data_IF_231083024231
#
_entry.id   IF_231083024231
#
_cell.length_a   1.000
_cell.length_b   1.000
_cell.length_c   1.000
_cell.angle_alpha   90.00
_cell.angle_beta   90.00
_cell.angle_gamma   90.00
#
_symmetry.space_group_name_H-M   'P 1'
#
loop_
_entity.id
_entity.type
_entity.pdbx_description
1 polymer ?
#
# COMPACT_ATOMS: atom_id res chain seq x y z
N UNK A 1 -16.90 6.50 -40.95
CA UNK A 1 -15.63 6.33 -40.05
C UNK A 1 -14.26 6.59 -41.33
N UNK A 2 -13.93 7.46 -40.60
CA UNK A 2 -12.32 8.30 -41.43
C UNK A 2 -11.22 7.65 -40.48
N UNK A 3 -10.64 6.62 -41.42
CA UNK A 3 -9.43 6.09 -41.51
C UNK A 3 -8.00 6.97 -40.98
N UNK A 4 -7.50 8.02 -40.43
CA UNK A 4 -6.04 8.82 -40.75
C UNK A 4 -5.18 8.00 -41.35
N UNK A 5 -4.57 8.72 -42.28
CA UNK A 5 -3.29 8.43 -42.94
C UNK A 5 -2.23 8.45 -42.18
N UNK A 6 -1.41 7.15 -42.07
CA UNK A 6 0.16 7.57 -41.78
C UNK A 6 0.69 8.52 -42.07
N UNK A 7 1.40 9.62 -41.12
CA UNK A 7 1.56 10.88 -41.09
C UNK A 7 0.78 12.00 -41.02
N UNK A 8 -0.34 11.59 -40.58
CA UNK A 8 -1.82 12.79 -40.33
C UNK A 8 -1.79 13.05 -39.11
N UNK A 9 -1.12 14.39 -38.32
CA UNK A 9 -0.88 14.98 -37.44
C UNK A 9 -2.87 15.41 -37.26
N UNK A 10 -3.27 15.31 -35.97
CA UNK A 10 -4.85 16.14 -36.43
C UNK A 10 -5.02 17.22 -36.43
N UNK A 11 -3.95 18.06 -36.44
CA UNK A 11 -3.78 19.12 -36.69
C UNK A 11 -4.42 19.74 -38.00
N UNK A 12 -4.07 18.94 -38.85
CA UNK A 12 -4.72 19.05 -40.64
C UNK A 12 -6.28 18.77 -40.80
N UNK A 13 -6.91 18.31 -39.97
CA UNK A 13 -8.27 17.83 -39.98
C UNK A 13 -8.78 18.74 -38.55
N UNK A 14 -8.57 19.60 -37.89
CA UNK A 14 -9.01 20.52 -36.80
C UNK A 14 -9.02 21.76 -36.65
N UNK A 15 -9.95 22.53 -37.05
CA UNK A 15 -9.82 23.98 -37.31
C UNK A 15 -9.30 24.63 -35.46
N UNK A 16 -8.52 24.53 -35.36
CA UNK A 16 -7.59 24.92 -33.79
C UNK A 16 -6.76 25.80 -34.13
N UNK A 17 -7.07 27.29 -34.11
CA UNK A 17 -5.59 28.18 -34.08
C UNK A 17 -6.21 29.24 -33.16
N UNK A 18 -5.71 30.94 -33.42
CA UNK A 18 -6.08 31.73 -33.05
C UNK A 18 -5.78 32.73 -34.46
N UNK A 19 -7.16 32.81 -34.88
CA UNK A 19 -7.85 33.93 -35.89
C UNK A 19 -6.93 35.41 -35.38
N UNK A 20 -6.28 36.17 -36.41
CA UNK A 20 -5.38 36.83 -36.29
C UNK A 20 -6.48 38.14 -36.96
N UNK A 21 -6.39 39.39 -36.74
CA UNK A 21 -7.22 40.95 -36.95
C UNK A 21 -7.28 40.85 -38.27
N UNK A 22 -6.36 39.94 -39.19
CA UNK A 22 -6.81 39.86 -41.17
C UNK A 22 -7.28 39.02 -41.33
N UNK A 23 -7.88 38.23 -40.07
CA UNK A 23 -8.81 37.21 -40.95
C UNK A 23 -8.37 35.68 -40.71
N UNK A 24 -6.70 35.62 -40.97
CA UNK A 24 -5.93 34.94 -40.96
C UNK A 24 -5.99 33.67 -39.57
N UNK A 25 -6.19 32.27 -39.97
CA UNK A 25 -6.34 30.95 -38.84
C UNK A 25 -4.49 30.87 -38.46
N UNK A 26 -3.60 31.05 -37.58
CA UNK A 26 -2.74 30.90 -37.19
C UNK A 26 -3.00 29.62 -36.50
N UNK A 27 -1.89 28.57 -36.48
CA UNK A 27 -1.79 27.38 -36.06
C UNK A 27 -1.08 27.94 -34.32
N UNK A 28 -1.91 27.49 -33.74
CA UNK A 28 -1.85 27.75 -31.92
C UNK A 28 -0.81 26.58 -31.48
N UNK A 29 0.47 27.31 -30.67
CA UNK A 29 1.52 26.53 -30.63
C UNK A 29 0.37 25.69 -29.23
N UNK A 30 0.86 24.43 -29.12
CA UNK A 30 0.01 23.21 -28.36
C UNK A 30 0.58 23.90 -26.88
N UNK A 31 -0.35 23.90 -26.18
CA UNK A 31 -0.52 23.62 -24.48
C UNK A 31 0.29 22.80 -24.15
N UNK A 32 0.11 21.69 -24.38
CA UNK A 32 0.93 20.67 -24.02
C UNK A 32 2.79 20.40 -24.72
N UNK A 33 3.35 21.02 -23.66
CA UNK A 33 5.14 20.61 -23.84
C UNK A 33 5.42 19.46 -23.34
N UNK A 34 6.49 19.09 -23.48
CA UNK A 34 7.18 17.50 -22.92
C UNK A 34 7.18 17.80 -21.36
N UNK A 35 7.27 16.53 -21.08
CA UNK A 35 6.52 16.70 -19.54
C UNK A 35 8.04 16.84 -18.57
N UNK A 36 7.86 17.77 -17.32
CA UNK A 36 9.04 18.32 -17.29
C UNK A 36 9.79 16.67 -16.28
N UNK A 37 11.13 17.39 -16.37
CA UNK A 37 12.62 15.90 -16.19
C UNK A 37 11.53 15.52 -14.68
N UNK A 38 11.73 14.41 -14.68
CA UNK A 38 11.42 13.35 -13.26
C UNK A 38 12.56 13.34 -12.44
N UNK A 39 11.91 14.18 -11.28
CA UNK A 39 13.04 14.51 -10.52
C UNK A 39 12.64 13.79 -9.41
N UNK A 40 14.40 12.25 -8.74
CA UNK A 40 14.45 12.09 -7.72
C UNK A 40 14.32 12.95 -6.74
N UNK A 41 12.93 12.29 -5.38
CA UNK A 41 13.34 13.47 -4.39
C UNK A 41 13.80 12.16 -3.13
N UNK A 42 15.39 12.26 -2.92
CA UNK A 42 15.42 11.47 -1.97
C UNK A 42 14.64 11.02 -0.93
N UNK A 43 14.91 9.99 0.13
CA UNK A 43 13.98 9.88 1.05
C UNK A 43 14.97 9.72 2.63
N UNK A 44 15.81 11.59 2.28
CA UNK A 44 16.61 11.60 3.28
C UNK A 44 15.96 12.52 4.93
N UNK A 45 14.66 12.19 4.56
CA UNK A 45 14.18 12.57 5.63
C UNK A 45 12.85 11.72 6.26
N UNK A 46 12.99 10.26 6.18
CA UNK A 46 12.31 9.56 6.90
C UNK A 46 12.41 8.94 8.66
N UNK A 47 11.87 10.39 8.84
CA UNK A 47 11.65 10.52 10.45
C UNK A 47 10.92 9.19 11.37
N UNK A 48 10.36 8.57 10.50
CA UNK A 48 9.40 7.41 10.76
C UNK A 48 10.16 5.99 10.57
N UNK A 49 10.46 5.55 11.77
CA UNK A 49 11.45 3.87 11.65
C UNK A 49 10.50 2.93 11.17
N UNK A 50 10.64 1.86 10.44
CA UNK A 50 10.07 0.68 10.37
C UNK A 50 9.96 -0.24 11.17
N UNK A 51 8.99 -1.02 11.85
CA UNK A 51 8.99 -1.42 12.91
C UNK A 51 10.08 -3.12 12.84
N UNK A 52 10.90 -3.20 13.97
CA UNK A 52 11.98 -3.97 13.85
C UNK A 52 11.89 -5.25 13.40
N UNK A 53 10.86 -5.16 13.57
CA UNK A 53 10.03 -7.67 13.13
C UNK A 53 9.85 -7.40 11.70
N UNK A 54 9.55 -6.27 11.06
CA UNK A 54 9.19 -6.40 9.59
C UNK A 54 10.54 -5.53 8.94
N UNK A 55 11.69 -4.81 9.51
CA UNK A 55 12.57 -4.46 8.71
C UNK A 55 13.82 -5.47 8.27
N UNK A 56 14.50 -5.82 8.52
CA UNK A 56 15.21 -7.04 7.81
C UNK A 56 14.70 -7.87 6.94
N UNK A 57 13.21 -8.89 7.16
CA UNK A 57 12.53 -9.61 6.48
C UNK A 57 11.88 -8.66 4.63
N UNK A 58 11.64 -7.55 5.38
CA UNK A 58 10.88 -6.48 4.18
C UNK A 58 12.34 -5.81 3.33
N UNK A 59 13.38 -5.59 3.54
CA UNK A 59 14.52 -5.09 3.32
C UNK A 59 15.07 -6.26 2.05
N UNK A 60 14.84 -7.81 2.52
CA UNK A 60 15.43 -8.93 2.24
C UNK A 60 14.34 -9.13 0.61
N UNK A 61 13.46 -8.66 1.09
CA UNK A 61 12.58 -9.16 0.22
C UNK A 61 12.64 -8.28 -1.36
N UNK A 62 12.71 -6.83 -0.84
CA UNK A 62 12.63 -5.90 -1.23
C UNK A 62 13.54 -5.54 -2.49
N UNK A 63 15.08 -6.50 -1.55
CA UNK A 63 16.54 -5.66 -2.32
C UNK A 63 16.20 -6.32 -3.90
N UNK A 64 15.34 -6.61 -4.77
CA UNK A 64 15.53 -7.33 -5.83
C UNK A 64 14.36 -7.15 -6.92
N UNK A 65 13.09 -6.49 -6.10
CA UNK A 65 11.76 -6.59 -6.69
C UNK A 65 11.98 -5.24 -7.08
N UNK A 66 11.28 -5.05 -8.40
CA UNK A 66 11.63 -3.78 -9.12
C UNK A 66 9.54 -3.38 -9.27
N UNK A 67 8.97 -4.24 -8.89
CA UNK A 67 7.55 -3.93 -9.37
C UNK A 67 6.82 -5.33 -8.45
N UNK A 68 5.51 -4.59 -8.68
CA UNK A 68 4.45 -5.51 -7.91
C UNK A 68 3.46 -5.09 -6.93
N UNK A 69 3.09 -5.67 -5.83
CA UNK A 69 2.25 -4.68 -4.56
C UNK A 69 2.98 -4.92 -3.39
N UNK A 70 3.33 -3.52 -2.86
CA UNK A 70 3.48 -3.53 -1.56
C UNK A 70 2.42 -2.79 -0.44
N UNK A 71 1.80 -3.63 0.32
CA UNK A 71 0.87 -3.38 1.15
C UNK A 71 1.08 -3.24 2.68
N UNK A 72 0.65 -2.02 2.77
CA UNK A 72 0.68 -1.70 4.66
C UNK A 72 -0.61 -1.54 5.60
N UNK A 73 -0.64 -1.89 6.60
CA UNK A 73 -2.12 -2.02 7.24
C UNK A 73 -1.76 -1.93 8.79
N UNK A 74 -2.71 -0.79 9.28
CA UNK A 74 -2.49 -0.56 10.74
C UNK A 74 -4.04 -1.08 10.94
N UNK A 75 -3.98 -1.15 12.86
CA UNK A 75 -5.23 -1.19 13.31
C UNK A 75 -5.64 0.38 13.61
N UNK A 76 -4.63 1.33 13.27
CA UNK A 76 -4.94 2.84 13.75
C UNK A 76 -5.80 3.38 12.85
N UNK A 77 -7.16 3.80 12.97
CA UNK A 77 -8.03 4.25 12.31
C UNK A 77 -7.90 5.65 11.96
N UNK A 78 -7.39 5.99 10.92
CA UNK A 78 -6.77 7.62 10.74
C UNK A 78 -7.44 7.69 9.34
N UNK A 79 -7.26 8.78 8.86
CA UNK A 79 -7.11 9.59 7.07
C UNK A 79 -6.77 8.60 6.04
N UNK A 80 -5.19 8.88 6.96
CA UNK A 80 -4.19 8.04 5.97
C UNK A 80 -3.53 6.88 6.67
N UNK A 81 -4.50 5.81 7.25
CA UNK A 81 -3.97 4.53 7.71
C UNK A 81 -2.50 3.88 7.12
N UNK A 82 -1.84 3.85 8.16
CA UNK A 82 -0.80 3.05 7.70
C UNK A 82 0.21 3.92 7.11
N UNK A 83 0.46 5.47 6.66
CA UNK A 83 1.21 5.91 5.98
C UNK A 83 2.24 5.84 6.47
N UNK A 84 2.94 5.75 7.80
CA UNK A 84 3.59 6.09 8.37
C UNK A 84 4.90 4.56 7.87
N UNK A 85 4.21 3.57 7.82
CA UNK A 85 4.78 2.31 7.04
C UNK A 85 5.24 2.81 5.52
N UNK A 86 4.33 2.91 5.15
CA UNK A 86 4.71 3.77 3.61
C UNK A 86 5.95 4.38 3.59
N UNK A 87 5.73 5.59 4.24
CA UNK A 87 6.81 6.83 4.24
C UNK A 87 8.15 5.95 5.06
N UNK A 88 8.19 4.68 6.05
CA UNK A 88 9.75 4.56 5.88
C UNK A 88 9.94 2.76 4.99
N UNK A 89 9.07 2.77 4.28
CA UNK A 89 9.57 1.83 3.23
C UNK A 89 10.28 2.94 1.71
N UNK A 90 9.99 4.18 2.24
CA UNK A 90 10.70 4.90 0.20
C UNK A 90 12.20 4.51 0.83
N UNK A 91 12.75 4.52 1.86
CA UNK A 91 14.42 4.49 1.36
C UNK A 91 14.56 3.02 1.06
N UNK A 92 13.55 1.86 1.71
CA UNK A 92 14.41 0.51 1.18
C UNK A 92 13.48 0.37 -0.65
N UNK A 93 13.07 0.66 -0.82
CA UNK A 93 12.50 1.17 -2.58
C UNK A 93 13.46 1.96 -3.11
N UNK A 94 14.11 2.87 -2.96
CA UNK A 94 14.85 4.13 -3.82
C UNK A 94 15.57 3.35 -4.73
N UNK A 95 15.94 2.01 -5.00
CA UNK A 95 16.85 1.50 -6.53
C UNK A 95 15.60 1.18 -7.37
N UNK A 96 14.41 1.71 -6.84
CA UNK A 96 12.92 0.92 -8.04
C UNK A 96 12.99 1.83 -9.27
N UNK A 97 13.37 3.47 -8.43
CA UNK A 97 13.48 4.53 -9.34
C UNK A 97 12.35 5.52 -8.66
N UNK A 98 11.80 6.65 -9.26
CA UNK A 98 11.50 7.89 -8.77
C UNK A 98 10.03 7.29 -8.27
N UNK A 99 9.62 8.17 -7.00
CA UNK A 99 8.30 8.05 -6.25
C UNK A 99 7.34 9.17 -6.93
N UNK A 100 6.15 9.11 -7.00
CA UNK A 100 4.94 9.46 -7.16
C UNK A 100 3.80 9.11 -5.73
N UNK A 101 2.88 10.08 -5.28
CA UNK A 101 1.95 10.22 -4.77
C UNK A 101 0.67 10.12 -5.97
N UNK A 102 -0.19 9.15 -6.18
CA UNK A 102 -1.50 9.43 -6.58
C UNK A 102 -2.86 10.14 -6.24
N UNK A 103 -3.65 11.08 -6.15
CA UNK A 103 -4.58 11.82 -5.62
C UNK A 103 -5.21 11.01 -6.00
N UNK A 104 -5.59 10.55 -4.51
CA UNK A 104 -7.35 10.39 -4.66
C UNK A 104 -8.30 10.87 -4.60
N UNK A 105 -9.27 10.35 -5.31
CA UNK A 105 -10.37 10.87 -6.40
C UNK A 105 -11.76 11.49 -5.38
N UNK A 106 -11.53 11.65 -3.95
CA UNK A 106 -12.63 12.19 -2.97
C UNK A 106 -13.06 13.97 -3.29
N UNK A 107 -13.91 14.12 -3.08
CA UNK A 107 -14.44 15.81 -2.83
C UNK A 107 -14.39 15.77 -1.29
N UNK A 108 -12.76 15.90 -1.16
CA UNK A 108 -12.60 16.46 0.32
C UNK A 108 -11.56 17.95 0.51
N UNK A 109 -11.56 17.96 1.53
CA UNK A 109 -10.85 19.53 2.08
C UNK A 109 -9.38 19.22 1.56
N UNK A 110 -9.01 19.65 0.64
CA UNK A 110 -7.54 19.70 0.16
C UNK A 110 -6.31 19.56 1.01
N UNK A 111 -6.67 19.84 2.27
CA UNK A 111 -5.82 19.66 3.36
C UNK A 111 -5.18 18.49 3.43
N UNK A 112 -6.61 17.91 3.77
CA UNK A 112 -6.31 16.50 4.07
C UNK A 112 -5.15 15.72 3.53
N UNK A 113 -4.61 16.19 2.10
CA UNK A 113 -3.54 15.43 1.43
C UNK A 113 -2.24 15.63 1.93
N UNK A 114 -2.21 17.00 2.82
CA UNK A 114 -0.53 16.95 3.30
C UNK A 114 -0.86 17.04 4.45
N UNK A 115 -1.84 16.55 5.35
CA UNK A 115 -1.87 16.20 6.39
C UNK A 115 -1.05 14.37 6.76
N UNK A 116 0.29 14.60 6.05
CA UNK A 116 1.45 13.05 5.79
C UNK A 116 2.75 13.78 6.59
N UNK A 117 3.03 12.60 6.65
CA UNK A 117 5.06 12.76 6.54
C UNK A 117 5.35 13.60 5.76
N UNK A 118 6.60 13.85 6.19
CA UNK A 118 7.27 15.16 5.27
C UNK A 118 7.74 14.47 4.26
N UNK A 119 8.27 13.20 4.34
CA UNK A 119 8.89 12.28 3.52
C UNK A 119 8.04 11.86 2.14
N UNK A 120 6.31 11.57 2.45
CA UNK A 120 5.47 11.54 1.39
C UNK A 120 4.82 12.77 0.96
N UNK A 121 4.52 13.88 1.67
CA UNK A 121 4.33 15.31 1.54
C UNK A 121 4.90 15.95 0.36
N UNK A 122 6.44 15.68 0.15
CA UNK A 122 7.32 16.44 -0.74
C UNK A 122 7.34 15.52 -2.03
N UNK A 123 6.79 14.63 -2.06
CA UNK A 123 6.73 14.20 -3.20
C UNK A 123 5.81 14.23 -4.71
N UNK A 124 6.19 14.46 -5.72
CA UNK A 124 4.84 14.67 -6.56
C UNK A 124 3.66 14.31 -6.94
N UNK A 125 2.77 14.93 -6.93
CA UNK A 125 1.31 14.58 -6.40
C UNK A 125 0.79 14.65 -7.82
N UNK A 126 0.53 13.73 -8.47
CA UNK A 126 -0.32 13.49 -9.94
C UNK A 126 -1.67 12.96 -9.95
N UNK A 127 -2.61 13.03 -10.35
CA UNK A 127 -3.75 12.69 -10.77
C UNK A 127 -3.81 11.11 -11.60
N UNK A 128 -3.28 10.60 -11.46
CA UNK A 128 -3.57 8.71 -12.00
C UNK A 128 -2.32 8.44 -11.90
N UNK A 129 -2.25 6.97 -11.71
CA UNK A 129 -1.22 6.51 -12.23
C UNK A 129 -0.41 6.08 -13.39
N UNK A 130 -1.59 6.11 -14.55
CA UNK A 130 -0.88 6.05 -15.60
C UNK A 130 -0.14 7.45 -16.38
N UNK A 131 -0.97 8.66 -15.76
CA UNK A 131 -0.28 9.83 -15.75
C UNK A 131 1.67 9.65 -15.21
N UNK A 132 1.42 9.25 -13.71
CA UNK A 132 3.13 9.13 -13.26
C UNK A 132 3.70 8.21 -13.80
N UNK A 133 3.32 6.73 -14.03
CA UNK A 133 3.82 5.59 -14.99
C UNK A 133 4.76 6.52 -16.56
N UNK A 134 3.24 7.14 -17.26
CA UNK A 134 4.09 7.52 -18.35
C UNK A 134 5.05 9.22 -18.19
N UNK A 135 5.09 9.71 -17.07
CA UNK A 135 6.06 10.42 -17.04
C UNK A 135 7.36 9.52 -16.29
N UNK A 136 7.85 8.50 -16.40
CA UNK A 136 8.80 7.45 -15.49
C UNK A 136 8.91 7.34 -14.45
N UNK A 137 7.97 7.69 -13.81
CA UNK A 137 7.56 6.95 -11.98
C UNK A 137 7.55 5.47 -11.82
N UNK A 138 7.95 5.00 -10.87
CA UNK A 138 8.34 3.75 -10.85
C UNK A 138 7.98 2.89 -9.44
N UNK A 139 7.84 3.88 -8.35
CA UNK A 139 7.22 3.98 -7.45
C UNK A 139 5.92 4.25 -7.06
N UNK A 140 4.31 3.86 -7.04
CA UNK A 140 3.40 4.73 -6.97
C UNK A 140 2.06 4.49 -5.66
N UNK A 141 2.51 5.32 -4.85
CA UNK A 141 1.67 5.51 -3.67
C UNK A 141 0.10 6.22 -4.16
N UNK A 142 -0.54 5.43 -4.23
CA UNK A 142 -1.74 4.77 -4.47
C UNK A 142 -3.13 4.52 -3.39
N UNK A 143 -4.15 5.16 -2.92
CA UNK A 143 -5.45 4.95 -2.17
C UNK A 143 -6.10 3.80 -2.41
N UNK A 144 -5.74 2.96 -1.76
CA UNK A 144 -6.83 1.78 -2.05
C UNK A 144 -8.05 1.32 -2.71
N UNK A 145 -8.67 2.82 -1.70
CA UNK A 145 -10.31 2.66 -1.88
C UNK A 145 -10.99 3.76 -3.38
N UNK A 146 -9.78 4.04 -4.10
CA UNK A 146 -10.06 4.61 -5.64
C UNK A 146 -9.47 3.80 -6.51
N UNK A 147 -8.88 3.09 -6.43
CA UNK A 147 -7.45 2.55 -7.51
C UNK A 147 -8.27 0.87 -7.64
N UNK A 148 -8.85 0.74 -8.94
CA UNK A 148 -9.32 -0.05 -9.77
C UNK A 148 -8.56 -1.52 -9.91
N UNK A 149 -8.54 -2.90 -9.23
CA UNK A 149 -7.64 -3.81 -9.66
C UNK A 149 -7.06 -4.02 -10.57
N UNK A 150 -7.97 -3.57 -12.04
CA UNK A 150 -7.14 -3.83 -13.28
C UNK A 150 -6.27 -2.92 -13.42
N UNK A 151 -6.09 -1.73 -12.45
CA UNK A 151 -4.84 -0.60 -12.79
C UNK A 151 -3.73 -1.45 -12.37
N UNK A 152 -4.10 -2.11 -11.05
CA UNK A 152 -3.48 -2.33 -9.94
C UNK A 152 -2.35 -4.41 -10.75
N UNK A 153 -3.18 -4.49 -11.50
CA UNK A 153 -2.50 -5.88 -12.18
C UNK A 153 -1.71 -5.31 -13.67
N UNK A 154 -2.16 -4.33 -14.16
CA UNK A 154 -1.40 -3.74 -15.79
C UNK A 154 -0.33 -3.40 -14.55
N UNK A 155 -0.68 -2.07 -13.82
CA UNK A 155 0.83 -1.54 -13.73
C UNK A 155 1.67 -1.98 -12.78
N UNK A 156 1.58 -3.38 -11.64
CA UNK A 156 2.26 -3.69 -10.67
C UNK A 156 3.41 -5.09 -11.40
N UNK A 157 3.10 -5.08 -13.00
CA UNK A 157 3.98 -5.50 -13.91
C UNK A 157 5.60 -5.10 -14.36
N UNK A 158 5.27 -3.77 -14.00
CA UNK A 158 6.79 -2.80 -14.25
C UNK A 158 6.69 -1.63 -13.23
N UNK A 159 5.98 -1.39 -12.41
CA UNK A 159 6.22 -0.26 -11.32
C UNK A 159 6.03 -0.77 -10.21
N UNK A 160 5.95 -0.28 -8.59
CA UNK A 160 5.95 -1.16 -7.37
C UNK A 160 5.22 -0.18 -6.80
N UNK A 161 3.58 -0.79 -6.56
CA UNK A 161 2.68 -0.03 -6.08
C UNK A 161 2.41 -0.05 -4.70
N UNK A 162 2.70 0.78 -3.88
CA UNK A 162 2.31 1.06 -2.21
C UNK A 162 1.63 1.61 -1.83
N UNK A 163 0.61 0.93 -1.07
CA UNK A 163 -0.80 1.37 -0.48
C UNK A 163 -0.36 1.64 1.07
N UNK A 164 -1.09 2.35 1.84
CA UNK A 164 -1.08 2.00 3.52
C UNK A 164 -2.86 1.74 3.28
N UNK A 165 -3.74 0.85 4.25
CA UNK A 165 -4.79 1.01 4.94
C UNK A 165 -5.18 0.61 6.09
N UNK A 166 -6.53 0.60 6.22
CA UNK A 166 -6.73 0.08 7.96
C UNK A 166 -6.67 -1.57 7.87
N UNK A 167 -6.04 -2.47 8.70
CA UNK A 167 -6.13 -3.69 8.46
C UNK A 167 -5.37 -3.76 9.81
N UNK A 168 -5.69 -5.02 10.77
CA UNK A 168 -4.87 -5.31 11.77
C UNK A 168 -4.37 -6.59 11.49
N UNK A 169 -4.49 -7.08 10.76
CA UNK A 169 -3.79 -8.58 10.47
C UNK A 169 -3.58 -8.76 8.87
N UNK A 170 -2.76 -9.50 8.26
CA UNK A 170 -2.74 -9.75 6.42
C UNK A 170 -3.76 -9.87 5.55
N UNK A 171 -4.62 -10.66 6.16
CA UNK A 171 -6.03 -10.99 5.44
C UNK A 171 -7.11 -9.61 5.22
N UNK A 172 -7.40 -9.16 6.50
CA UNK A 172 -7.71 -7.87 5.99
C UNK A 172 -6.98 -6.47 5.60
N UNK A 173 -5.57 -6.18 5.52
CA UNK A 173 -5.30 -5.72 4.76
C UNK A 173 -5.57 -5.85 3.17
N UNK A 174 -5.38 -7.00 3.18
CA UNK A 174 -5.45 -8.11 1.27
C UNK A 174 -6.72 -7.55 1.12
N UNK A 175 -7.47 -7.72 1.87
CA UNK A 175 -9.19 -7.62 1.54
C UNK A 175 -9.58 -5.85 1.46
N UNK A 176 -9.04 -5.27 2.44
CA UNK A 176 -9.03 -3.25 2.03
C UNK A 176 -8.17 -3.03 1.52
N UNK A 177 -7.29 -3.35 0.79
CA UNK A 177 -6.84 -3.10 -0.61
C UNK A 177 -7.43 -3.18 -1.81
N UNK A 178 -8.93 -4.39 -2.03
CA UNK A 178 -9.40 -4.73 -2.86
C UNK A 178 -10.67 -3.89 -3.09
N UNK A 179 -10.86 -3.08 -2.21
CA UNK A 179 -12.10 -2.61 -1.38
C UNK A 179 -12.97 -1.60 -3.02
N UNK A 180 -11.93 -0.89 -4.08
CA UNK A 180 -12.51 -0.69 -4.92
C UNK A 180 -13.23 -1.28 -6.08
N UNK A 181 -12.61 -2.46 -6.44
CA UNK A 181 -13.27 -3.58 -7.48
C UNK A 181 -14.81 -4.38 -7.15
N UNK A 182 -14.94 -4.24 -6.33
CA UNK A 182 -16.63 -4.92 -5.80
C UNK A 182 -16.92 -5.94 -6.17
N UNK A 183 -15.57 -6.75 -6.24
CA UNK A 183 -15.79 -8.54 -6.37
C UNK A 183 -14.31 -9.00 -5.86
N UNK A 184 -14.53 -10.96 -6.44
CA UNK A 184 -13.52 -11.08 -5.69
C UNK A 184 -12.84 -12.60 -7.08
N UNK A 185 -13.10 -11.79 -8.29
CA UNK A 185 -12.90 -12.43 -9.33
C UNK A 185 -11.26 -12.61 -9.14
N UNK A 186 -10.78 -11.40 -8.90
CA UNK A 186 -9.53 -11.31 -9.08
C UNK A 186 -7.88 -10.97 -8.21
N UNK A 187 -8.61 -11.63 -6.66
CA UNK A 187 -7.97 -12.18 -5.10
C UNK A 187 -6.25 -12.84 -5.72
N UNK A 188 -6.83 -13.84 -6.48
CA UNK A 188 -5.69 -14.80 -6.88
C UNK A 188 -4.38 -14.23 -7.79
N UNK A 189 -5.07 -13.24 -8.62
CA UNK A 189 -4.41 -12.45 -9.90
C UNK A 189 -3.86 -11.66 -9.04
N UNK A 190 -4.69 -10.64 -8.03
CA UNK A 190 -3.79 -9.69 -7.13
C UNK A 190 -2.61 -10.14 -6.25
N UNK A 191 -3.40 -11.29 -5.67
CA UNK A 191 -1.95 -12.12 -4.43
C UNK A 191 -0.78 -12.15 -5.30
N UNK A 192 -0.93 -12.48 -6.69
CA UNK A 192 0.13 -13.17 -7.21
C UNK A 192 1.29 -11.62 -7.77
N UNK A 193 0.75 -10.71 -7.31
CA UNK A 193 1.58 -9.18 -7.51
C UNK A 193 1.95 -9.14 -6.71
N UNK A 194 1.40 -9.45 -4.98
CA UNK A 194 2.12 -9.17 -4.07
C UNK A 194 3.30 -9.68 -3.86
N UNK A 195 4.40 -8.29 -3.26
CA UNK A 195 5.51 -8.74 -3.29
C UNK A 195 5.40 -8.86 -1.49
N UNK A 196 4.79 -7.96 -0.54
CA UNK A 196 4.79 -8.02 0.52
C UNK A 196 3.55 -7.53 0.82
N UNK A 197 2.72 -8.13 2.25
CA UNK A 197 1.95 -7.34 3.08
C UNK A 197 1.98 -7.32 4.77
N UNK A 198 2.83 -6.10 5.26
CA UNK A 198 2.70 -6.03 6.37
C UNK A 198 1.66 -5.41 7.30
N UNK A 199 0.94 -5.92 8.45
CA UNK A 199 0.14 -5.21 9.06
C UNK A 199 0.59 -5.38 10.01
N UNK A 200 0.65 -4.04 11.03
CA UNK A 200 0.94 -3.59 12.55
C UNK A 200 -0.64 -3.23 13.37
N UNK A 201 -0.22 -3.35 15.11
CA UNK A 201 -0.62 -2.93 15.76
C UNK A 201 0.25 -2.48 16.59
N UNK A 202 -0.02 -0.80 16.86
CA UNK A 202 0.19 -0.58 17.94
C UNK A 202 -0.52 -0.38 19.32
N UNK A 203 0.28 -0.65 20.17
CA UNK A 203 -0.17 -0.91 21.56
C UNK A 203 0.28 -0.24 22.47
N UNK A 204 -0.50 1.15 22.97
CA UNK A 204 0.15 1.92 23.73
C UNK A 204 0.45 1.57 25.56
N UNK A 205 1.83 1.44 25.86
CA UNK A 205 2.00 1.08 27.44
C UNK A 205 2.22 2.78 27.83
N UNK A 206 2.45 2.96 29.01
CA UNK A 206 2.98 4.19 29.95
C UNK A 206 3.56 5.13 29.32
N UNK A 207 5.04 4.98 28.97
CA UNK A 207 5.20 6.34 28.03
C UNK A 207 5.82 5.81 26.83
N UNK A 208 5.51 4.65 26.18
CA UNK A 208 5.87 4.23 24.61
C UNK A 208 4.20 3.23 23.87
N UNK A 209 5.18 3.45 22.51
CA UNK A 209 4.21 2.48 22.03
C UNK A 209 5.06 0.98 21.68
N UNK A 210 4.66 -0.15 21.62
CA UNK A 210 4.74 -1.27 21.74
C UNK A 210 4.07 -1.78 19.97
N UNK A 211 4.60 -2.39 18.96
CA UNK A 211 4.34 -2.62 17.86
C UNK A 211 4.25 -3.97 17.52
N UNK A 212 3.14 -4.70 17.39
CA UNK A 212 2.78 -6.28 16.92
C UNK A 212 2.79 -6.39 15.69
N UNK A 213 3.45 -7.36 14.93
CA UNK A 213 3.04 -7.01 13.42
C UNK A 213 3.19 -8.39 12.94
N UNK A 214 2.40 -8.56 11.37
CA UNK A 214 2.10 -9.56 10.82
C UNK A 214 2.88 -9.40 9.15
N UNK A 215 3.27 -10.38 8.82
CA UNK A 215 4.13 -10.31 7.86
C UNK A 215 3.84 -11.30 6.78
N UNK A 216 3.24 -10.87 5.97
CA UNK A 216 3.57 -12.51 4.86
C UNK A 216 4.53 -11.38 3.47
N UNK A 217 5.21 -12.48 2.79
CA UNK A 217 6.35 -11.83 1.77
C UNK A 217 6.04 -13.49 0.64
N UNK A 218 5.78 -13.11 -0.84
CA UNK A 218 5.43 -13.98 -1.50
C UNK A 218 6.64 -14.69 -1.88
N UNK A 219 7.87 -14.68 -1.87
CA UNK A 219 8.83 -15.57 -2.11
C UNK A 219 8.86 -16.98 -1.41
N UNK A 220 8.11 -17.47 -0.66
CA UNK A 220 7.92 -18.51 0.59
C UNK A 220 6.98 -19.79 -0.26
N UNK A 221 6.16 -19.53 -0.63
CA UNK A 221 5.70 -20.73 -1.42
C UNK A 221 4.55 -20.12 -2.59
N UNK A 222 4.75 -21.69 -3.58
CA UNK A 222 3.98 -21.18 -4.77
C UNK A 222 2.59 -21.16 -4.70
N UNK A 223 2.00 -20.11 -5.52
CA UNK A 223 0.60 -20.09 -5.24
C UNK A 223 -0.27 -20.94 -5.92
N UNK A 224 -0.75 -22.02 -5.61
CA UNK A 224 -1.79 -22.59 -5.88
C UNK A 224 -3.01 -22.41 -6.55
N UNK A 225 -4.30 -23.10 -6.93
CA UNK A 225 -5.53 -23.10 -7.02
C UNK A 225 -5.69 -22.04 -5.62
N UNK A 226 -5.97 -20.96 -5.78
CA UNK A 226 -6.75 -19.37 -4.79
C UNK A 226 -8.29 -19.38 -5.30
N UNK A 227 -8.55 -19.93 -6.27
CA UNK A 227 -9.97 -19.93 -6.84
C UNK A 227 -11.27 -19.94 -5.61
N UNK A 228 -11.20 -19.50 -4.22
CA UNK A 228 -11.71 -19.20 -3.23
C UNK A 228 -11.21 -18.41 -2.14
N UNK A 229 -12.46 -17.51 -1.66
CA UNK A 229 -12.09 -16.68 -0.84
C UNK A 229 -11.08 -17.74 0.35
N UNK A 230 -11.85 -18.60 0.53
CA UNK A 230 -11.69 -19.47 2.22
C UNK A 230 -9.85 -19.99 1.80
N UNK A 231 -9.56 -20.55 0.67
CA UNK A 231 -8.37 -20.90 0.06
C UNK A 231 -7.34 -19.73 -0.03
N UNK A 232 -7.97 -18.29 -0.14
CA UNK A 232 -6.98 -16.98 -0.16
C UNK A 232 -6.35 -16.79 1.23
N UNK A 233 -7.30 -17.16 2.17
CA UNK A 233 -7.47 -16.66 3.55
C UNK A 233 -6.30 -17.80 4.51
N UNK A 234 -6.37 -19.14 3.80
CA UNK A 234 -5.78 -20.09 4.74
C UNK A 234 -4.41 -19.95 3.92
N UNK A 235 -4.27 -19.81 2.75
CA UNK A 235 -2.77 -19.66 2.21
C UNK A 235 -2.19 -18.27 2.93
N UNK A 236 -3.03 -17.13 3.25
CA UNK A 236 -2.13 -16.02 3.49
C UNK A 236 -1.96 -16.62 5.21
N UNK A 237 -2.68 -17.43 5.78
CA UNK A 237 -2.59 -17.89 6.92
C UNK A 237 -1.14 -18.49 8.05
N UNK A 238 -1.01 -19.23 6.54
CA UNK A 238 -0.26 -20.42 6.54
C UNK A 238 1.06 -20.16 6.02
N UNK A 239 1.19 -19.05 4.97
CA UNK A 239 2.63 -18.38 5.06
C UNK A 239 2.80 -17.41 5.48
N UNK A 240 2.55 -16.72 6.52
CA UNK A 240 3.12 -15.61 7.39
C UNK A 240 4.54 -16.06 7.94
N UNK A 241 5.61 -15.24 7.64
CA UNK A 241 7.05 -14.71 7.93
C UNK A 241 6.96 -13.66 9.39
N UNK A 242 5.83 -13.49 9.90
CA UNK A 242 5.85 -13.18 11.06
C UNK A 242 4.57 -12.86 11.41
N UNK A 243 4.45 -13.72 12.78
CA UNK A 243 2.70 -13.39 13.42
C UNK A 243 2.81 -12.85 14.23
N UNK A 244 1.48 -12.15 14.09
CA UNK A 244 1.36 -11.05 15.64
C UNK A 244 1.32 -11.70 16.95
N UNK A 245 0.46 -13.03 17.12
CA UNK A 245 0.34 -13.62 18.08
C UNK A 245 1.39 -14.01 18.89
N UNK A 246 2.65 -14.00 18.06
CA UNK A 246 3.98 -14.99 18.68
C UNK A 246 4.49 -13.08 19.26
N UNK A 247 4.18 -11.78 18.96
CA UNK A 247 4.47 -10.84 19.19
C UNK A 247 3.67 -10.66 20.79
N UNK A 248 2.02 -10.54 20.35
CA UNK A 248 1.43 -10.68 21.56
C UNK A 248 1.67 -11.64 22.88
N UNK A 249 2.59 -13.09 22.82
CA UNK A 249 2.62 -13.69 23.52
C UNK A 249 4.17 -13.57 24.36
N UNK A 250 4.97 -12.57 23.47
CA UNK A 250 6.53 -12.22 24.14
C UNK A 250 6.09 -11.14 24.62
N UNK A 251 5.58 -10.37 24.66
CA UNK A 251 4.61 -9.04 25.32
C UNK A 251 3.81 -9.52 26.35
N UNK A 252 3.04 -10.74 26.86
CA UNK A 252 2.52 -11.00 27.83
C UNK A 252 3.39 -11.67 28.16
N UNK A 253 4.09 -12.58 28.07
CA UNK A 253 4.88 -13.45 28.70
C UNK A 253 6.11 -12.50 29.69
N UNK A 254 6.29 -11.12 29.32
CA UNK A 254 7.63 -10.06 30.24
C UNK A 254 6.88 -9.21 30.63
N UNK A 255 5.58 -8.98 30.40
CA UNK A 255 4.52 -8.32 31.40
C UNK A 255 4.63 -6.71 30.60
N UNK A 256 5.09 -6.80 29.49
CA UNK A 256 5.40 -5.36 28.91
C UNK A 256 3.75 -4.96 29.22
N UNK A 257 2.96 -6.08 28.56
CA UNK A 257 1.49 -5.56 28.55
C UNK A 257 1.10 -6.37 28.93
N UNK A 258 -0.74 -5.84 29.57
CA UNK A 258 -1.62 -6.78 29.91
C UNK A 258 -2.45 -7.57 29.31
N UNK A 259 -3.29 -8.65 28.90
CA UNK A 259 -4.44 -8.94 28.05
C UNK A 259 -5.20 -8.45 28.27
N UNK A 260 -5.70 -7.07 29.27
CA UNK A 260 -6.66 -6.08 29.18
C UNK A 260 -5.98 -5.12 28.13
N UNK A 261 -5.10 -4.76 27.97
CA UNK A 261 -4.23 -3.66 27.42
C UNK A 261 -4.33 -4.18 25.31
N UNK A 262 -3.95 -5.69 25.89
CA UNK A 262 -4.27 -5.96 24.56
C UNK A 262 -5.67 -6.12 23.74
N UNK A 263 -6.82 -6.54 24.24
CA UNK A 263 -8.13 -6.60 24.08
C UNK A 263 -8.71 -5.09 23.16
N UNK A 264 -7.97 -4.05 24.31
CA UNK A 264 -8.46 -2.51 24.08
C UNK A 264 -8.31 -2.03 22.38
N UNK A 265 -6.86 -2.77 21.79
CA UNK A 265 -6.27 -2.31 21.14
C UNK A 265 -6.70 -3.12 19.23
N UNK A 266 -7.33 -4.13 19.71
CA UNK A 266 -8.19 -4.98 18.72
C UNK A 266 -9.54 -4.71 18.65
N UNK A 267 -10.32 -4.08 18.40
CA UNK A 267 -11.22 -3.91 19.06
C UNK A 267 -12.16 -4.56 17.73
N UNK A 268 -12.98 -5.31 18.37
CA UNK A 268 -14.05 -6.93 17.28
C UNK A 268 -12.87 -7.87 16.10
N UNK A 269 -11.23 -8.18 16.99
CA UNK A 269 -10.81 -9.26 16.52
C UNK A 269 -11.23 -10.48 16.94
N UNK A 270 -11.77 -11.43 16.27
CA UNK A 270 -12.57 -12.59 16.71
C UNK A 270 -11.18 -13.63 16.81
N UNK A 271 -10.03 -13.69 16.05
CA UNK A 271 -8.79 -14.31 16.10
C UNK A 271 -8.38 -13.66 17.28
N UNK A 272 -7.89 -12.24 17.80
CA UNK A 272 -7.47 -12.39 19.19
C UNK A 272 -8.26 -12.80 20.64
N UNK A 273 -9.27 -13.12 20.56
CA UNK A 273 -10.69 -13.40 21.16
C UNK A 273 -10.02 -15.19 21.56
N UNK A 274 -9.66 -15.52 20.17
CA UNK A 274 -9.47 -16.73 20.35
C UNK A 274 -7.89 -17.27 20.53
N UNK A 275 -7.06 -16.41 20.65
CA UNK A 275 -5.65 -16.08 20.96
C UNK A 275 -5.61 -16.12 22.36
N UNK A 276 -6.04 -15.30 22.71
CA UNK A 276 -5.93 -15.02 24.53
C UNK A 276 -6.75 -15.87 25.10
N UNK A 277 -7.93 -16.70 25.15
CA UNK A 277 -8.73 -18.06 26.05
C UNK A 277 -7.79 -18.93 25.79
N UNK A 278 -6.85 -19.33 24.51
CA UNK A 278 -6.05 -20.26 24.43
C UNK A 278 -5.06 -19.92 25.05
N UNK A 279 -4.10 -18.67 25.50
CA UNK A 279 -3.50 -18.19 26.28
C UNK A 279 -3.44 -18.34 27.96
N UNK A 280 -4.22 -17.81 27.83
CA UNK A 280 -4.84 -17.74 29.25
C UNK A 280 -5.00 -19.18 30.13
N UNK A 281 -5.57 -20.24 29.47
CA UNK A 281 -5.75 -21.67 29.49
C UNK A 281 -4.49 -22.17 29.71
N UNK A 282 -3.48 -22.03 29.00
CA UNK A 282 -2.20 -22.57 29.27
C UNK A 282 -1.33 -21.91 30.26
N UNK A 283 -1.30 -20.80 30.94
CA UNK A 283 -1.25 -19.86 31.70
C UNK A 283 -1.47 -20.54 33.18
N UNK A 284 -2.85 -21.17 33.35
CA UNK A 284 -3.45 -21.21 34.28
C UNK A 284 -2.72 -22.94 35.30
N UNK A 285 -2.15 -23.09 36.31
CA UNK A 285 -1.75 -24.16 37.08
C UNK A 285 -2.74 -25.05 37.09
N UNK A 286 -2.53 -26.05 36.39
CA UNK A 286 -3.61 -27.65 36.57
C UNK A 286 -4.06 -27.43 38.58
N UNK A 287 -5.22 -27.20 37.98
CA UNK A 287 -6.07 -26.51 39.52
C UNK A 287 -6.22 -28.31 39.77
N UNK A 288 -5.50 -28.22 41.24
CA UNK A 288 -5.07 -29.83 41.92
C UNK A 288 -6.73 -30.29 42.13
N UNK A 289 -6.83 -31.50 41.66
CA UNK A 289 -7.86 -32.02 41.93
C UNK A 289 -8.09 -32.67 43.56
#
# INVERSE_FOLDING_TARGET
>A
MVTSREGHLDEASALIGDVSDDGVLRARKSFSGAWPATRSVTSTDATVPMPPALLDPLRDALLHRKAGLLLFGSAVIAEHSAIDLVAASLPLTEHVGPAARIMARHRSTPSKDWDVPDAIRQLPFLPSIESAYAQGFRRLIYHPSYTEPELLLEYSEDALLICGTHGADVMSVFMSTMRAGGGTDKEASLLARVVAIAATVPIPVKDSVVVTADLYVADRAPIGDLSTFEKVEAFLSDNLMTRWEDGVARLLDSGVVSAAQVRNVFPRSRSLEVFLDRYLKQKKPPTAA
#
